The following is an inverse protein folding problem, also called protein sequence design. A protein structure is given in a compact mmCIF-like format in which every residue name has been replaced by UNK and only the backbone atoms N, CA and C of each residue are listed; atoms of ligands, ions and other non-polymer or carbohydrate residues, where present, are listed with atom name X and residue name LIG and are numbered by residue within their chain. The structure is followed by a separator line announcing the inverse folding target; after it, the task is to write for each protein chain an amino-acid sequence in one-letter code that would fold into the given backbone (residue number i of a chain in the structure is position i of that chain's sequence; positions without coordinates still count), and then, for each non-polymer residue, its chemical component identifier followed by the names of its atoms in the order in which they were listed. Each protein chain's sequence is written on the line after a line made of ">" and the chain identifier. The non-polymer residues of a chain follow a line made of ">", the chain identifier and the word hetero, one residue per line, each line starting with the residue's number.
data_IF_192391890714
#
_entry.id   IF_192391890714
#
_cell.length_a   1.000
_cell.length_b   1.000
_cell.length_c   1.000
_cell.angle_alpha   90.00
_cell.angle_beta   90.00
_cell.angle_gamma   90.00
#
_symmetry.space_group_name_H-M   'P 1'
#
loop_
_entity.id
_entity.type
_entity.pdbx_description
1 polymer ?
#
# COMPACT_ATOMS: atom_id res chain seq x y z
N UNK A 1 -41.99 11.33 -20.28
CA UNK A 1 -40.10 11.62 -20.56
C UNK A 1 -40.02 10.64 -19.14
N UNK A 2 -39.09 9.82 -19.27
CA UNK A 2 -38.53 9.43 -18.31
C UNK A 2 -37.01 10.09 -17.52
N UNK A 3 -37.30 10.17 -15.90
CA UNK A 3 -36.58 10.60 -15.39
C UNK A 3 -35.39 9.60 -15.27
N UNK A 4 -33.80 9.85 -15.89
CA UNK A 4 -33.04 9.21 -15.70
C UNK A 4 -32.41 9.81 -14.38
N UNK A 5 -32.44 8.82 -13.33
CA UNK A 5 -31.59 8.81 -12.38
C UNK A 5 -30.32 8.45 -12.29
N UNK A 6 -29.23 9.53 -12.28
CA UNK A 6 -27.68 9.32 -12.15
C UNK A 6 -27.45 8.94 -11.19
N UNK A 7 -27.46 7.59 -10.68
CA UNK A 7 -26.78 7.03 -9.43
C UNK A 7 -25.24 7.61 -9.44
N UNK A 8 -25.03 8.84 -8.85
CA UNK A 8 -23.54 9.22 -8.73
C UNK A 8 -22.74 8.28 -7.93
N UNK A 9 -22.24 7.65 -7.89
CA UNK A 9 -21.40 6.55 -8.17
C UNK A 9 -20.27 7.27 -6.98
N UNK A 10 -20.40 7.02 -5.35
CA UNK A 10 -19.97 7.66 -4.40
C UNK A 10 -18.52 7.06 -4.24
N UNK A 11 -17.62 7.86 -5.43
CA UNK A 11 -16.23 7.25 -5.06
C UNK A 11 -15.85 8.34 -4.51
N UNK A 12 -14.95 7.74 -3.35
CA UNK A 12 -14.95 8.38 -1.89
C UNK A 12 -13.63 9.39 -2.90
N UNK A 13 -13.61 11.00 -2.83
CA UNK A 13 -12.45 11.56 -3.15
C UNK A 13 -11.23 11.57 -2.49
N UNK A 14 -11.08 10.73 -0.77
CA UNK A 14 -10.18 10.74 -0.02
C UNK A 14 -8.94 11.14 -0.51
N UNK A 15 -8.13 10.67 -1.48
CA UNK A 15 -6.86 10.92 -1.91
C UNK A 15 -6.32 11.75 -3.12
N UNK A 16 -7.22 12.73 -3.51
CA UNK A 16 -7.19 13.44 -4.72
C UNK A 16 -6.27 14.70 -4.30
N UNK A 17 -5.12 14.35 -4.63
CA UNK A 17 -4.53 15.86 -5.12
C UNK A 17 -4.94 16.90 -5.77
N UNK A 18 -5.57 18.04 -4.57
CA UNK A 18 -6.05 19.59 -5.25
C UNK A 18 -4.69 19.69 -5.69
N UNK A 19 -4.59 19.83 -7.19
CA UNK A 19 -3.77 20.88 -7.74
C UNK A 19 -4.75 22.14 -8.14
N UNK A 20 -4.58 22.58 -6.76
CA UNK A 20 -4.59 23.86 -6.39
C UNK A 20 -3.58 25.11 -6.19
N UNK A 21 -2.69 25.83 -6.87
CA UNK A 21 -1.90 26.74 -6.99
C UNK A 21 -0.50 26.95 -5.99
N UNK A 22 0.30 27.61 -7.10
CA UNK A 22 1.72 28.34 -6.58
C UNK A 22 1.76 28.33 -4.74
N UNK A 23 2.92 28.45 -4.29
CA UNK A 23 3.31 28.53 -3.05
C UNK A 23 4.50 27.87 -2.07
N UNK A 24 5.11 28.30 -1.83
CA UNK A 24 6.68 27.44 -1.19
C UNK A 24 5.92 28.01 0.13
N UNK A 25 6.20 26.68 0.82
CA UNK A 25 6.48 26.23 2.15
C UNK A 25 6.56 24.99 2.72
N UNK A 26 8.09 24.59 3.59
CA UNK A 26 8.37 23.41 4.42
C UNK A 26 7.13 22.76 4.77
N UNK A 27 7.04 21.37 4.70
CA UNK A 27 6.03 20.62 5.72
C UNK A 27 5.07 20.10 6.22
N UNK A 28 4.62 19.58 4.88
CA UNK A 28 3.21 19.11 4.26
C UNK A 28 3.20 17.93 5.35
N UNK A 29 2.39 18.07 6.33
CA UNK A 29 1.69 17.32 7.25
C UNK A 29 1.04 16.21 6.27
N UNK A 30 1.33 15.18 6.09
CA UNK A 30 0.15 14.14 5.11
C UNK A 30 -0.45 13.96 6.16
N UNK A 31 -1.91 14.51 6.14
CA UNK A 31 -3.09 13.78 6.89
C UNK A 31 -3.61 12.63 6.75
N UNK A 32 -3.88 11.32 7.21
CA UNK A 32 -4.37 10.26 6.49
C UNK A 32 -5.48 10.34 5.84
N UNK A 33 -6.28 9.70 5.19
CA UNK A 33 -7.81 9.99 4.85
C UNK A 33 -8.28 9.24 5.39
N UNK A 34 -9.21 9.01 5.38
CA UNK A 34 -10.46 8.17 6.40
C UNK A 34 -9.84 6.48 5.86
N UNK A 35 -9.63 6.33 4.19
CA UNK A 35 -9.66 5.22 3.65
C UNK A 35 -8.62 5.26 3.95
N UNK A 36 -7.45 5.63 3.88
CA UNK A 36 -6.12 5.52 4.43
C UNK A 36 -5.76 4.44 5.51
N UNK A 37 -6.48 5.69 6.60
CA UNK A 37 -6.54 5.15 8.15
C UNK A 37 -7.34 3.81 8.52
N UNK A 38 -8.54 3.89 7.39
CA UNK A 38 -9.37 2.21 7.67
C UNK A 38 -8.49 1.05 7.06
N UNK A 39 -7.56 1.32 6.05
CA UNK A 39 -6.98 0.11 5.50
C UNK A 39 -5.39 -0.28 6.32
N UNK A 40 -4.43 1.05 7.55
CA UNK A 40 -4.06 0.92 7.82
C UNK A 40 -4.65 -0.03 9.61
N UNK A 41 -5.65 0.17 9.75
CA UNK A 41 -6.55 -0.75 11.15
C UNK A 41 -6.99 -2.04 10.64
N UNK A 42 -7.43 -2.29 9.50
CA UNK A 42 -7.46 -3.24 8.93
C UNK A 42 -6.38 -4.46 8.53
N UNK A 43 -5.00 -3.69 8.03
CA UNK A 43 -4.35 -4.51 8.01
C UNK A 43 -3.15 -4.76 9.17
N UNK A 44 -3.87 -3.72 10.00
CA UNK A 44 -2.57 -3.92 11.29
C UNK A 44 -1.00 -3.63 10.97
N UNK A 45 -1.04 -2.65 10.22
CA UNK A 45 0.05 -1.99 9.54
C UNK A 45 0.26 -0.32 8.84
N UNK A 46 1.33 0.16 9.15
CA UNK A 46 1.24 1.81 8.45
C UNK A 46 1.76 1.49 7.04
N UNK A 47 1.41 2.90 6.52
CA UNK A 47 1.82 2.92 4.97
C UNK A 47 1.83 4.17 4.75
N UNK A 48 3.01 4.32 3.73
CA UNK A 48 3.62 5.83 2.98
C UNK A 48 3.64 5.56 1.52
N UNK A 49 2.92 6.26 0.97
CA UNK A 49 3.03 6.27 -0.29
C UNK A 49 4.13 7.76 -0.79
N UNK A 50 5.07 6.85 -1.78
CA UNK A 50 6.13 7.71 -2.50
C UNK A 50 6.31 7.69 -3.92
N UNK A 51 6.00 8.59 -4.11
CA UNK A 51 6.12 8.76 -5.80
C UNK A 51 7.89 8.84 -6.39
N UNK A 52 8.35 7.75 -6.82
CA UNK A 52 9.86 7.68 -7.67
C UNK A 52 9.13 8.69 -8.64
N UNK A 53 10.40 8.51 -9.96
CA UNK A 53 10.73 8.62 -11.36
C UNK A 53 10.46 7.20 -11.86
N UNK A 54 10.69 6.24 -11.25
CA UNK A 54 10.12 4.68 -11.56
C UNK A 54 8.85 4.16 -11.18
N UNK A 55 7.84 4.66 -10.49
CA UNK A 55 6.37 4.10 -10.14
C UNK A 55 5.46 4.95 -8.84
N UNK A 56 4.71 4.52 -8.62
CA UNK A 56 4.23 4.16 -7.38
C UNK A 56 4.58 3.55 -6.65
N UNK A 57 5.57 3.89 -5.30
CA UNK A 57 6.11 2.68 -4.45
C UNK A 57 5.07 3.43 -2.93
N UNK A 58 5.24 1.81 -2.68
CA UNK A 58 4.33 1.86 -0.86
C UNK A 58 5.29 1.34 -0.44
N UNK A 59 5.24 1.59 0.86
CA UNK A 59 6.33 1.65 2.33
C UNK A 59 5.18 1.13 2.84
N UNK A 60 5.44 -0.13 3.53
CA UNK A 60 4.80 -0.72 4.62
C UNK A 60 5.35 -1.31 5.89
N UNK A 61 4.75 -0.64 7.15
CA UNK A 61 5.72 -0.97 8.80
C UNK A 61 4.72 -1.93 9.65
N UNK A 62 4.58 -3.28 9.86
CA UNK A 62 4.61 -3.70 11.24
C UNK A 62 5.33 -2.80 12.38
N UNK A 63 4.61 -1.78 12.69
CA UNK A 63 5.29 -1.38 13.76
C UNK A 63 5.37 -1.92 15.05
N UNK A 64 4.58 -2.89 16.05
CA UNK A 64 5.19 -3.91 16.95
C UNK A 64 6.40 -4.42 16.93
N UNK A 65 6.22 -5.04 15.46
CA UNK A 65 7.84 -6.08 15.06
C UNK A 65 8.96 -5.37 14.65
N UNK A 66 8.84 -4.31 14.22
CA UNK A 66 9.82 -3.14 13.29
C UNK A 66 10.23 -4.02 11.74
N UNK A 67 8.89 -5.05 11.03
CA UNK A 67 9.07 -5.63 10.05
C UNK A 67 8.22 -4.82 9.00
N UNK A 68 9.69 -4.45 7.99
CA UNK A 68 8.75 -3.62 6.85
C UNK A 68 9.48 -4.04 5.80
N UNK A 69 8.49 -3.57 4.86
CA UNK A 69 8.89 -3.92 3.00
C UNK A 69 8.45 -2.04 2.29
N UNK A 70 8.23 -2.36 1.06
CA UNK A 70 7.94 -1.89 0.31
C UNK A 70 7.43 -2.75 -1.06
N UNK A 71 6.22 -1.99 -1.76
CA UNK A 71 5.41 -2.43 -2.82
C UNK A 71 5.60 -1.49 -3.66
N UNK A 72 6.33 -2.20 -4.82
CA UNK A 72 6.01 -0.98 -6.32
C UNK A 72 5.87 -1.66 -7.35
N UNK A 73 5.32 -1.05 -8.16
CA UNK A 73 4.66 -1.62 -9.83
C UNK A 73 5.64 -1.69 -10.84
N UNK A 74 5.82 -2.76 -11.21
CA UNK A 74 6.05 -3.31 -12.69
C UNK A 74 5.77 -2.27 -13.62
N UNK A 75 6.63 -1.11 -14.22
CA UNK A 75 5.73 -0.67 -15.35
C UNK A 75 6.42 -1.51 -16.95
N UNK A 76 5.19 -2.57 -16.56
CA UNK A 76 5.49 -3.30 -18.51
C UNK A 76 4.57 -2.31 -19.06
N UNK A 77 4.97 -2.20 -21.23
CA UNK A 77 5.04 -1.21 -21.39
C UNK A 77 3.80 -1.96 -22.58
N UNK A 78 2.96 -3.10 -21.92
CA UNK A 78 2.14 -3.65 -23.23
C UNK A 78 1.24 -3.92 -21.58
N UNK A 79 -0.33 -4.53 -21.96
CA UNK A 79 -0.85 -4.51 -21.31
C UNK A 79 -1.41 -5.97 -20.21
N UNK A 80 0.12 -6.59 -19.93
CA UNK A 80 0.24 -7.54 -19.14
C UNK A 80 -0.29 -6.73 -17.78
N UNK A 81 -0.82 -8.27 -17.24
CA UNK A 81 -1.92 -7.79 -15.80
C UNK A 81 -0.69 -7.03 -14.65
N UNK A 82 -1.36 -6.08 -13.93
CA UNK A 82 -0.25 -5.27 -12.72
C UNK A 82 0.81 -6.24 -11.90
N UNK A 83 1.94 -6.05 -12.25
CA UNK A 83 2.46 -6.57 -11.06
C UNK A 83 3.53 -5.97 -10.40
N UNK A 84 3.53 -6.30 -9.09
CA UNK A 84 4.10 -5.70 -8.24
C UNK A 84 5.30 -6.66 -7.66
N UNK A 85 6.29 -5.68 -7.12
CA UNK A 85 7.66 -5.95 -6.93
C UNK A 85 7.39 -5.85 -4.94
N UNK A 86 7.58 -6.45 -4.37
CA UNK A 86 8.10 -7.00 -2.69
C UNK A 86 9.20 -6.46 -2.41
N UNK A 87 10.08 -5.82 -1.82
CA UNK A 87 11.32 -6.18 -1.28
C UNK A 87 10.76 -5.67 -0.12
N UNK A 88 12.04 -6.52 1.34
CA UNK A 88 12.33 -6.19 2.56
C UNK A 88 13.21 -5.88 2.81
N UNK A 89 12.38 -4.29 3.49
CA UNK A 89 14.00 -3.36 3.99
C UNK A 89 13.99 -3.78 5.63
N UNK A 90 13.65 -4.45 6.32
CA UNK A 90 13.87 -5.24 7.73
C UNK A 90 12.89 -6.32 7.88
N UNK A 91 13.34 -7.26 8.86
CA UNK A 91 12.57 -8.32 9.32
C UNK A 91 12.51 -7.80 10.76
N UNK A 92 13.18 -6.83 11.61
CA UNK A 92 12.92 -6.44 12.75
C UNK A 92 12.94 -7.79 13.43
N UNK A 93 12.23 -8.04 14.91
CA UNK A 93 11.54 -9.20 15.63
C UNK A 93 11.67 -10.22 14.98
N UNK A 94 10.58 -10.25 13.75
CA UNK A 94 10.25 -11.56 13.23
C UNK A 94 11.62 -12.48 12.53
N UNK A 95 12.33 -12.10 12.44
CA UNK A 95 13.81 -12.64 11.81
C UNK A 95 13.83 -14.51 11.84
N UNK A 96 13.82 -14.58 12.61
CA UNK A 96 13.72 -16.34 13.35
C UNK A 96 12.70 -16.96 13.08
N UNK A 97 11.29 -16.16 12.82
CA UNK A 97 10.20 -16.78 12.81
C UNK A 97 10.01 -16.46 11.17
N UNK A 98 10.36 -15.71 9.83
CA UNK A 98 10.37 -15.51 8.92
C UNK A 98 10.70 -16.23 7.86
N UNK A 99 9.36 -16.21 7.07
CA UNK A 99 9.53 -17.55 6.08
C UNK A 99 10.57 -17.04 4.78
N UNK A 100 11.14 -18.14 4.17
CA UNK A 100 12.30 -17.79 3.15
C UNK A 100 11.68 -16.55 2.34
N UNK A 101 10.39 -16.60 1.71
CA UNK A 101 9.55 -16.17 1.09
C UNK A 101 10.27 -14.75 1.33
N UNK A 102 9.91 -14.30 2.50
CA UNK A 102 9.81 -12.72 3.20
C UNK A 102 10.88 -12.44 3.24
N UNK A 103 12.19 -13.20 2.69
CA UNK A 103 13.73 -12.43 3.16
C UNK A 103 14.14 -12.04 1.80
N UNK A 104 13.15 -12.90 0.19
CA UNK A 104 13.56 -12.18 -1.34
C UNK A 104 12.95 -11.18 -1.55
N UNK A 105 13.37 -10.97 -2.95
CA UNK A 105 12.75 -9.72 -3.67
C UNK A 105 11.69 -10.53 -4.16
N UNK A 106 10.35 -10.50 -4.63
CA UNK A 106 9.30 -11.81 -5.29
C UNK A 106 8.63 -10.36 -6.01
N UNK A 107 8.19 -11.19 -7.10
CA UNK A 107 7.36 -10.44 -8.32
C UNK A 107 6.01 -11.11 -8.02
N UNK A 108 4.98 -10.65 -8.33
CA UNK A 108 3.39 -11.27 -8.27
C UNK A 108 2.52 -10.41 -8.82
N UNK A 109 1.47 -11.04 -8.78
CA UNK A 109 0.39 -10.23 -9.98
C UNK A 109 -0.55 -9.35 -8.69
N UNK A 110 -1.00 -8.21 -9.05
CA UNK A 110 -1.86 -7.59 -8.25
C UNK A 110 -3.45 -8.24 -7.61
N UNK A 111 -3.63 -9.00 -8.41
CA UNK A 111 -4.48 -10.70 -8.07
C UNK A 111 -4.29 -11.35 -6.94
N UNK A 112 -2.55 -11.42 -6.48
CA UNK A 112 -2.53 -12.44 -5.72
C UNK A 112 -2.25 -11.51 -4.41
N UNK A 113 -2.34 -10.21 -4.26
CA UNK A 113 -2.13 -9.65 -3.41
C UNK A 113 -3.03 -10.00 -1.50
N UNK A 114 -4.33 -10.11 -2.30
CA UNK A 114 -5.65 -10.67 -1.14
C UNK A 114 -4.42 -11.82 -0.45
N UNK A 115 -3.78 -12.76 -1.35
CA UNK A 115 -3.29 -14.00 -0.82
C UNK A 115 -1.85 -13.21 0.19
N UNK A 116 -1.15 -12.67 -0.33
CA UNK A 116 0.07 -12.09 0.19
C UNK A 116 -0.24 -11.25 1.42
N UNK A 117 -1.34 -10.47 1.60
CA UNK A 117 -1.37 -9.97 2.57
C UNK A 117 -1.98 -11.39 3.90
N UNK A 118 -2.82 -12.14 3.41
CA UNK A 118 -3.09 -13.38 4.43
C UNK A 118 -2.05 -13.70 5.21
N UNK A 119 -1.10 -14.53 3.73
CA UNK A 119 -0.09 -14.91 4.28
C UNK A 119 0.84 -14.27 5.45
N UNK A 120 0.97 -13.17 4.93
CA UNK A 120 1.56 -12.29 6.42
C UNK A 120 0.52 -11.93 7.42
N UNK A 121 -0.33 -12.05 7.13
CA UNK A 121 -1.25 -12.24 8.91
C UNK A 121 -0.82 -13.58 9.84
N UNK A 122 -0.22 -14.47 8.94
CA UNK A 122 -0.52 -15.86 9.83
C UNK A 122 0.82 -15.84 10.19
N UNK A 123 1.92 -15.00 10.14
CA UNK A 123 3.27 -14.50 10.75
C UNK A 123 3.30 -13.76 11.85
N UNK A 124 2.33 -12.69 11.38
CA UNK A 124 2.27 -11.02 11.86
C UNK A 124 1.40 -11.55 12.91
N UNK A 125 1.87 -11.56 14.54
CA UNK A 125 0.40 -11.99 15.70
C UNK A 125 0.15 -10.39 15.94
N UNK A 126 -0.91 -9.92 14.88
CA UNK A 126 -1.92 -9.22 15.26
C UNK A 126 -2.49 -9.08 16.49
N UNK A 127 -1.87 -8.74 17.79
CA UNK A 127 -3.12 -7.74 18.91
C UNK A 127 -3.98 -7.46 18.35
N UNK A 128 -5.13 -8.23 18.36
CA UNK A 128 -6.76 -8.10 18.11
C UNK A 128 -7.45 -7.80 19.26
#
# INVERSE_FOLDING_TARGET
>A
MMESHKEDMLVPNCCRRTKADFGFESGKSYSPCAFHTLVELLVGMKFSVEHHSEGLCVTVTHQMSGYSFTLSWVRDKEEAEQELVYQVFSLGTIEGIAKQWMKEDIVFSLAMCPVFFDRLSKVLVFNK
#
